data_IF_540265083679
#
_entry.id   IF_540265083679
#
_cell.length_a   1.000
_cell.length_b   1.000
_cell.length_c   1.000
_cell.angle_alpha   90.00
_cell.angle_beta   90.00
_cell.angle_gamma   90.00
#
_symmetry.space_group_name_H-M   'P 1'
#
loop_
_entity.id
_entity.type
_entity.pdbx_description
1 polymer ?
#
# COMPACT_ATOMS: atom_id res chain seq x y z
N UNK A 1 -20.88 5.50 16.30
CA UNK A 1 -21.56 3.60 16.23
C UNK A 1 -20.56 2.91 17.70
N UNK A 2 -21.55 2.86 18.95
CA UNK A 2 -20.89 1.83 19.81
C UNK A 2 -20.27 0.52 19.72
N UNK A 3 -18.34 0.18 19.82
CA UNK A 3 -17.70 -0.78 19.75
C UNK A 3 -17.04 -0.93 17.79
N UNK A 4 -17.40 0.69 17.22
CA UNK A 4 -16.48 0.69 16.12
C UNK A 4 -15.35 0.99 16.40
N UNK A 5 -13.91 0.34 16.02
CA UNK A 5 -12.43 0.78 15.93
C UNK A 5 -12.18 0.81 14.28
N UNK A 6 -11.55 1.98 13.98
CA UNK A 6 -10.76 2.47 12.78
C UNK A 6 -9.73 1.87 12.35
N UNK A 7 -9.17 1.80 11.61
CA UNK A 7 -7.79 1.43 11.54
C UNK A 7 -7.21 2.44 11.20
N UNK A 8 -7.18 3.67 11.91
CA UNK A 8 -6.71 5.18 11.90
C UNK A 8 -5.28 5.58 11.88
N UNK A 9 -4.07 4.37 12.26
CA UNK A 9 -2.87 4.76 11.59
C UNK A 9 -2.89 4.59 10.17
N UNK A 10 -3.47 4.02 9.67
CA UNK A 10 -3.48 3.32 8.17
C UNK A 10 -3.91 4.88 8.01
N UNK A 11 -5.06 4.91 7.98
CA UNK A 11 -5.23 6.55 7.83
C UNK A 11 -4.55 7.87 7.70
N UNK A 12 -4.02 7.38 8.63
CA UNK A 12 -2.80 8.52 9.13
C UNK A 12 -1.55 9.05 7.81
N UNK A 13 -0.95 7.75 7.16
CA UNK A 13 -0.43 7.20 6.63
C UNK A 13 -0.74 7.39 5.27
N UNK A 14 -2.13 7.17 4.70
CA UNK A 14 -2.50 7.95 3.72
C UNK A 14 -2.30 9.37 3.07
N UNK A 15 -2.93 10.11 4.36
CA UNK A 15 -2.99 11.50 4.27
C UNK A 15 -1.19 11.68 3.93
N UNK A 16 -0.56 11.37 4.72
CA UNK A 16 0.90 11.58 4.69
C UNK A 16 1.41 11.28 3.57
N UNK A 17 1.33 10.27 3.08
CA UNK A 17 1.79 9.72 1.33
C UNK A 17 0.83 11.14 0.59
N UNK A 18 -0.07 11.52 0.43
CA UNK A 18 -1.00 12.59 -0.44
C UNK A 18 -0.33 13.72 -0.32
N UNK A 19 0.31 13.99 0.67
CA UNK A 19 1.03 15.23 0.70
C UNK A 19 2.28 15.01 0.31
N UNK A 20 2.98 13.77 0.64
CA UNK A 20 4.40 14.06 0.17
C UNK A 20 4.24 13.54 -1.06
N UNK A 21 3.04 13.04 -2.46
CA UNK A 21 3.00 13.42 -3.20
C UNK A 21 2.98 14.76 -4.21
N UNK A 22 2.09 15.76 -3.40
CA UNK A 22 1.75 16.90 -3.63
C UNK A 22 3.56 17.76 -3.47
N UNK A 23 3.82 17.99 -2.73
CA UNK A 23 5.28 17.89 -2.07
C UNK A 23 6.38 17.92 -3.45
N UNK A 24 6.10 16.31 -4.25
CA UNK A 24 6.96 16.14 -4.88
C UNK A 24 6.57 16.60 -6.38
N UNK A 25 5.01 17.06 -6.59
CA UNK A 25 4.75 17.89 -7.94
C UNK A 25 4.93 19.04 -7.94
N UNK A 26 5.25 19.57 -6.57
CA UNK A 26 5.79 20.89 -6.59
C UNK A 26 7.20 21.50 -6.47
N UNK A 27 8.29 20.17 -6.23
CA UNK A 27 9.31 20.16 -6.16
C UNK A 27 10.02 19.74 -8.11
N UNK A 28 8.99 18.93 -8.70
CA UNK A 28 9.10 18.53 -9.84
C UNK A 28 9.03 19.94 -10.87
N UNK A 29 8.04 20.82 -10.76
CA UNK A 29 7.72 21.99 -11.42
C UNK A 29 8.65 22.83 -10.99
N UNK A 30 9.35 23.40 -9.70
CA UNK A 30 10.46 23.57 -9.20
C UNK A 30 11.54 23.73 -10.11
N UNK A 31 12.31 22.36 -10.39
CA UNK A 31 12.90 22.03 -10.96
C UNK A 31 13.24 22.50 -12.61
N UNK A 32 12.19 22.18 -12.59
CA UNK A 32 11.78 22.52 -14.48
C UNK A 32 12.37 23.65 -14.60
N UNK A 33 11.67 25.12 -13.94
CA UNK A 33 12.07 26.28 -14.34
C UNK A 33 13.16 27.04 -14.10
N UNK A 34 14.21 26.22 -14.45
CA UNK A 34 15.55 26.75 -13.89
C UNK A 34 15.39 28.18 -15.35
N UNK A 35 15.74 28.95 -15.01
CA UNK A 35 16.28 30.11 -15.94
C UNK A 35 17.86 30.62 -16.22
N UNK A 36 18.06 30.59 -17.39
CA UNK A 36 19.94 31.30 -17.44
C UNK A 36 20.50 30.22 -16.41
N UNK A 37 21.22 31.02 -15.93
CA UNK A 37 22.15 30.71 -14.91
C UNK A 37 22.09 30.42 -13.51
N UNK A 38 20.50 30.25 -12.73
CA UNK A 38 20.22 30.44 -11.85
C UNK A 38 18.31 29.78 -11.60
N UNK A 39 18.14 28.49 -10.71
CA UNK A 39 17.41 28.18 -10.54
C UNK A 39 16.84 29.18 -9.21
N UNK A 40 15.89 29.90 -9.38
CA UNK A 40 15.37 30.78 -8.12
C UNK A 40 14.38 30.28 -7.70
N UNK A 41 13.65 28.89 -7.52
CA UNK A 41 12.92 27.61 -6.89
C UNK A 41 13.50 27.56 -5.61
N UNK A 42 14.98 27.19 -5.71
CA UNK A 42 15.66 26.83 -4.82
C UNK A 42 14.97 26.26 -3.33
N UNK A 43 14.11 27.86 -2.37
CA UNK A 43 14.24 27.92 -1.14
C UNK A 43 12.77 27.03 -1.13
N UNK A 44 11.95 26.96 -1.95
CA UNK A 44 10.67 26.31 -2.55
C UNK A 44 10.99 24.09 -2.33
N UNK A 45 12.35 24.48 -3.33
CA UNK A 45 11.91 23.09 -3.03
C UNK A 45 12.88 22.39 -2.06
N UNK A 46 13.88 23.07 -1.27
CA UNK A 46 14.33 22.42 0.00
C UNK A 46 13.15 22.78 0.81
N UNK A 47 12.35 23.51 0.99
CA UNK A 47 11.42 22.96 1.69
C UNK A 47 10.38 21.88 1.80
N UNK A 48 9.91 21.92 0.61
CA UNK A 48 9.40 20.96 0.14
C UNK A 48 9.62 19.72 0.53
N UNK A 49 10.67 18.89 0.15
CA UNK A 49 11.96 17.90 0.30
C UNK A 49 12.10 17.76 2.02
N UNK A 50 12.06 19.16 2.86
CA UNK A 50 12.59 18.94 3.74
C UNK A 50 11.13 18.41 5.10
N UNK A 51 10.50 18.80 4.16
CA UNK A 51 9.20 18.47 4.63
C UNK A 51 8.67 17.12 4.85
N UNK A 52 8.49 16.55 3.72
CA UNK A 52 8.10 14.98 3.18
C UNK A 52 9.06 14.45 4.20
N UNK A 53 10.11 14.65 3.63
CA UNK A 53 11.52 13.34 4.80
C UNK A 53 10.94 13.87 6.46
N UNK A 54 10.26 14.90 7.07
CA UNK A 54 10.42 14.62 8.15
C UNK A 54 8.85 14.02 8.22
N UNK A 55 7.87 14.58 7.54
CA UNK A 55 6.43 13.89 7.28
C UNK A 55 6.58 12.37 7.65
N UNK A 56 7.24 11.60 6.30
CA UNK A 56 7.68 10.31 6.42
C UNK A 56 8.45 9.74 7.68
N UNK A 57 9.42 10.30 8.42
CA UNK A 57 10.12 9.64 9.20
C UNK A 57 9.04 9.31 10.24
N UNK A 58 8.53 10.98 10.85
CA UNK A 58 7.46 10.66 11.85
C UNK A 58 6.11 9.88 11.85
N UNK A 59 5.62 9.67 10.74
CA UNK A 59 4.60 8.72 10.34
C UNK A 59 5.22 7.30 10.43
N UNK A 60 6.59 7.15 9.75
CA UNK A 60 6.94 5.48 9.93
C UNK A 60 7.02 5.24 11.11
N UNK A 61 7.53 6.22 11.83
CA UNK A 61 8.09 5.74 13.62
C UNK A 61 6.16 5.68 14.29
N UNK A 62 5.59 6.67 14.52
CA UNK A 62 4.14 6.31 14.69
C UNK A 62 3.37 5.02 14.16
N UNK A 63 3.32 4.60 12.99
CA UNK A 63 3.13 3.40 12.20
C UNK A 63 3.43 2.06 12.69
N UNK A 64 4.70 2.28 13.42
CA UNK A 64 5.48 1.08 13.48
C UNK A 64 5.45 0.72 15.13
N UNK A 65 5.06 1.71 15.92
CA UNK A 65 5.03 1.43 17.22
C UNK A 65 2.83 1.27 17.78
N UNK A 66 2.71 2.22 16.75
CA UNK A 66 0.81 2.05 17.32
C UNK A 66 0.04 1.22 16.40
N UNK A 67 0.32 0.71 15.02
CA UNK A 67 -0.20 -0.30 14.21
C UNK A 67 1.11 -1.38 14.06
N UNK A 68 2.15 -1.82 13.80
CA UNK A 68 2.66 -2.73 13.05
C UNK A 68 3.29 -3.52 14.28
N UNK A 69 3.48 -3.25 15.51
CA UNK A 69 3.78 -3.90 16.87
C UNK A 69 2.69 -4.70 17.50
N UNK A 70 1.80 -4.00 17.11
CA UNK A 70 0.39 -4.95 17.58
C UNK A 70 -0.27 -5.62 16.62
N UNK A 71 0.07 -5.73 15.78
CA UNK A 71 -0.88 -6.69 14.77
C UNK A 71 -0.85 -7.94 14.64
N UNK A 72 -2.25 -8.55 14.83
CA UNK A 72 -2.03 -9.88 15.42
C UNK A 72 -2.83 -10.42 13.99
N UNK A 73 -2.52 -11.90 13.34
CA UNK A 73 -3.02 -12.62 12.57
C UNK A 73 -4.25 -13.22 13.04
N UNK A 74 -4.82 -13.28 12.49
CA UNK A 74 -6.59 -14.14 12.43
C UNK A 74 -6.25 -15.46 11.77
N UNK A 75 -5.61 -16.20 12.80
CA UNK A 75 -5.10 -17.78 12.54
C UNK A 75 -6.40 -18.67 11.48
N UNK A 76 -7.65 -18.68 12.49
CA UNK A 76 -8.92 -19.16 11.81
C UNK A 76 -9.03 -19.02 10.72
N UNK A 77 -9.38 -17.30 10.38
CA UNK A 77 -9.44 -17.61 8.89
C UNK A 77 -8.56 -17.33 7.95
N UNK A 78 -7.29 -17.45 8.35
CA UNK A 78 -6.43 -17.63 7.49
C UNK A 78 -6.34 -19.24 6.73
N UNK A 79 -6.40 -20.30 7.73
CA UNK A 79 -7.04 -21.69 7.37
C UNK A 79 -8.19 -22.43 7.17
N UNK A 80 -8.85 -21.50 7.29
CA UNK A 80 -10.10 -21.45 6.41
C UNK A 80 -10.04 -20.99 5.43
N UNK A 81 -9.42 -19.59 4.99
CA UNK A 81 -9.14 -19.36 3.23
C UNK A 81 -8.48 -20.46 2.86
N UNK A 82 -7.15 -20.86 3.15
CA UNK A 82 -6.46 -21.82 2.75
C UNK A 82 -6.98 -23.29 2.18
N UNK A 83 -8.42 -23.71 3.42
CA UNK A 83 -8.65 -24.53 2.91
C UNK A 83 -9.93 -24.69 1.56
N UNK A 84 -10.54 -23.31 1.52
CA UNK A 84 -11.18 -22.85 0.59
C UNK A 84 -10.50 -22.69 -1.05
N UNK A 85 -8.84 -22.34 -0.80
CA UNK A 85 -8.13 -22.34 -2.13
C UNK A 85 -7.87 -23.79 -2.64
N UNK A 86 -7.42 -24.97 -1.68
CA UNK A 86 -6.98 -26.07 -1.90
C UNK A 86 -8.58 -26.61 -2.82
N UNK A 87 -9.49 -26.74 -2.12
CA UNK A 87 -10.47 -27.20 -2.56
C UNK A 87 -11.07 -26.59 -3.98
N UNK A 88 -10.91 -25.09 -4.04
CA UNK A 88 -11.39 -24.59 -5.35
C UNK A 88 -10.23 -25.47 -6.78
N UNK A 89 -8.72 -25.63 -6.24
CA UNK A 89 -7.63 -26.20 -6.90
C UNK A 89 -8.14 -27.61 -7.70
N UNK A 90 -8.57 -28.22 -6.42
CA UNK A 90 -8.43 -29.55 -6.49
C UNK A 90 -10.20 -29.84 -7.64
N UNK A 91 -10.89 -29.00 -7.34
CA UNK A 91 -11.93 -28.96 -8.21
C UNK A 91 -12.10 -28.29 -9.57
N UNK A 92 -10.94 -27.45 -9.95
CA UNK A 92 -10.61 -27.47 -11.00
C UNK A 92 -9.91 -28.69 -11.81
N UNK A 93 -8.65 -29.50 -11.13
CA UNK A 93 -8.48 -30.83 -11.05
C UNK A 93 -9.41 -31.69 -11.98
N UNK A 94 -10.65 -32.06 -11.13
CA UNK A 94 -11.76 -33.12 -11.18
C UNK A 94 -11.99 -32.50 -12.75
N UNK A 95 -12.97 -31.40 -12.51
CA UNK A 95 -13.29 -30.65 -14.17
C UNK A 95 -12.36 -31.20 -15.74
N UNK A 96 -10.49 -31.46 -15.01
CA UNK A 96 -10.18 -30.80 -16.35
C UNK A 96 -9.51 -32.55 -16.29
N UNK A 97 -10.08 -33.54 -15.40
CA UNK A 97 -9.91 -35.14 -15.86
C UNK A 97 -10.60 -36.20 -16.25
N UNK A 98 -12.04 -35.17 -15.89
CA UNK A 98 -13.48 -35.47 -16.24
C UNK A 98 -13.73 -35.28 -17.88
N UNK A 99 -13.30 -33.89 -18.26
CA UNK A 99 -13.51 -33.59 -19.53
C UNK A 99 -12.48 -34.35 -20.87
N UNK A 100 -11.23 -34.10 -20.02
CA UNK A 100 -10.37 -35.32 -20.78
C UNK A 100 -10.40 -36.66 -21.05
N UNK A 101 -10.97 -37.57 -19.86
CA UNK A 101 -11.71 -38.38 -19.90
C UNK A 101 -12.85 -38.43 -20.93
N UNK A 102 -13.98 -37.93 -21.13
CA UNK A 102 -14.71 -37.50 -21.89
C UNK A 102 -14.17 -37.24 -23.50
N UNK A 103 -13.22 -36.90 -23.96
CA UNK A 103 -12.29 -36.67 -24.96
C UNK A 103 -11.46 -37.71 -25.67
N UNK A 104 -11.31 -38.97 -25.31
CA UNK A 104 -10.13 -39.77 -24.83
C UNK A 104 -11.38 -41.05 -25.72
N UNK A 105 -13.14 -40.91 -24.84
CA UNK A 105 -14.06 -41.94 -25.44
C UNK A 105 -15.00 -41.40 -26.68
N UNK A 106 -14.39 -40.64 -27.58
CA UNK A 106 -14.96 -40.61 -28.72
C UNK A 106 -13.79 -40.54 -29.23
#
# INVERSE_FOLDING_TARGET
>A
MPGKVNPTQCEAVTMVAAQVFGNQVAVTVGGSNGHFELNVFKPMIVRNVLQSTRLIADASVSFAVNCVDGIKANKVMLKFHRIVCIIREIGETYLKIYFFSKLLHN
#
